data_IF_090093727078
#
_entry.id   IF_090093727078
#
_cell.length_a   1.000
_cell.length_b   1.000
_cell.length_c   1.000
_cell.angle_alpha   90.00
_cell.angle_beta   90.00
_cell.angle_gamma   90.00
#
_symmetry.space_group_name_H-M   'P 1'
#
loop_
_entity.id
_entity.type
_entity.pdbx_description
1 polymer ?
#
# COMPACT_ATOMS: atom_id res chain seq x y z
N UNK A 1 -28.95 13.25 8.92
CA UNK A 1 -28.02 12.85 7.64
C UNK A 1 -28.79 13.07 6.19
N UNK A 2 -28.41 14.17 5.60
CA UNK A 2 -28.68 14.52 4.31
C UNK A 2 -29.07 13.55 3.48
N UNK A 3 -29.41 13.60 2.21
CA UNK A 3 -29.23 12.06 0.69
C UNK A 3 -27.49 12.37 0.22
N UNK A 4 -27.27 13.52 0.51
CA UNK A 4 -25.79 14.14 -0.04
C UNK A 4 -24.70 13.73 0.73
N UNK A 5 -24.90 13.55 2.37
CA UNK A 5 -23.96 12.54 2.92
C UNK A 5 -24.17 10.89 2.77
N UNK A 6 -25.07 10.99 2.71
CA UNK A 6 -25.13 9.24 2.46
C UNK A 6 -24.75 8.99 1.72
N UNK A 7 -24.10 9.65 0.31
CA UNK A 7 -23.43 9.60 -0.65
C UNK A 7 -21.97 9.58 -0.49
N UNK A 8 -21.68 10.34 0.26
CA UNK A 8 -20.12 10.73 1.00
C UNK A 8 -19.95 9.84 1.72
N UNK A 9 -20.54 8.77 2.37
CA UNK A 9 -20.28 7.94 3.17
C UNK A 9 -19.49 6.51 2.52
N UNK A 10 -20.46 6.36 1.58
CA UNK A 10 -20.39 5.40 0.51
C UNK A 10 -19.65 5.68 -0.57
N UNK A 11 -19.25 7.21 -0.65
CA UNK A 11 -18.05 7.25 -1.95
C UNK A 11 -16.38 6.95 -0.74
N UNK A 12 -16.49 7.82 0.54
CA UNK A 12 -15.31 7.15 1.68
C UNK A 12 -15.40 5.84 1.50
N UNK A 13 -16.15 4.91 1.90
CA UNK A 13 -16.07 3.54 2.36
C UNK A 13 -15.36 3.22 1.08
N UNK A 14 -15.69 3.46 -0.81
CA UNK A 14 -14.97 2.87 -1.71
C UNK A 14 -13.82 3.39 -1.56
N UNK A 15 -13.12 4.84 -1.62
CA UNK A 15 -11.99 4.95 -1.54
C UNK A 15 -10.98 4.49 -0.73
N UNK A 16 -11.65 4.59 0.82
CA UNK A 16 -11.01 3.81 1.93
C UNK A 16 -10.89 1.77 1.33
N UNK A 17 -11.46 1.44 1.10
CA UNK A 17 -11.51 -0.24 0.42
C UNK A 17 -10.70 -0.25 -0.52
N UNK A 18 -10.56 0.80 -1.81
CA UNK A 18 -9.54 0.89 -2.91
C UNK A 18 -8.02 1.30 -2.15
N UNK A 19 -7.88 1.65 -1.31
CA UNK A 19 -6.81 1.83 -0.32
C UNK A 19 -6.44 2.82 0.11
N UNK A 20 -7.14 4.06 -0.10
CA UNK A 20 -6.77 6.08 -0.14
C UNK A 20 -7.80 6.00 1.12
N UNK A 21 -6.58 7.23 1.60
CA UNK A 21 -6.47 7.56 3.14
C UNK A 21 -7.59 8.81 2.89
N UNK A 22 -8.92 8.59 3.01
CA UNK A 22 -10.03 9.83 3.23
C UNK A 22 -9.94 10.94 4.28
N UNK A 23 -9.70 11.85 4.30
CA UNK A 23 -9.65 12.96 5.30
C UNK A 23 -9.83 14.04 5.14
N UNK A 24 -10.27 14.85 5.87
CA UNK A 24 -11.31 16.15 5.94
C UNK A 24 -9.55 17.01 5.10
N UNK A 25 -9.46 18.38 4.75
CA UNK A 25 -8.60 19.08 4.40
C UNK A 25 -7.53 19.79 5.25
N UNK A 26 -7.79 20.00 6.47
CA UNK A 26 -7.43 20.76 7.29
C UNK A 26 -6.24 19.03 7.93
N UNK A 27 -6.82 17.98 7.48
CA UNK A 27 -5.87 16.99 8.41
C UNK A 27 -5.35 16.38 6.50
N UNK A 28 -4.82 17.72 5.61
CA UNK A 28 -3.88 16.91 4.88
C UNK A 28 -2.77 16.79 5.22
N UNK A 29 -1.63 15.89 5.34
CA UNK A 29 -0.31 15.94 5.32
C UNK A 29 0.10 15.79 4.19
N UNK A 30 1.08 16.71 3.44
CA UNK A 30 1.46 16.18 1.72
C UNK A 30 2.32 14.73 1.74
N UNK A 31 2.59 14.43 3.22
CA UNK A 31 3.92 13.01 2.98
C UNK A 31 2.70 11.53 2.76
N UNK A 32 1.51 11.82 2.75
CA UNK A 32 0.74 10.49 2.85
C UNK A 32 1.19 10.19 1.57
N UNK A 33 0.91 8.88 1.18
CA UNK A 33 1.01 8.09 -0.10
C UNK A 33 0.13 8.62 -1.45
N UNK A 34 -1.10 8.15 -0.58
CA UNK A 34 -2.56 8.12 -1.70
C UNK A 34 -3.56 8.88 -0.13
N UNK A 35 -3.86 9.71 -0.92
CA UNK A 35 -4.98 10.92 -0.10
C UNK A 35 -5.77 11.36 -0.79
N UNK A 36 -7.02 11.08 -0.53
CA UNK A 36 -8.64 11.62 -0.95
C UNK A 36 -8.92 13.09 -0.06
N UNK A 37 -8.57 14.04 -0.30
CA UNK A 37 -9.55 15.21 0.38
C UNK A 37 -10.66 15.46 0.07
N UNK A 38 -11.22 15.58 0.88
CA UNK A 38 -12.96 15.95 1.51
C UNK A 38 -12.68 17.54 1.19
N UNK A 39 -13.61 18.25 0.40
CA UNK A 39 -14.16 19.65 0.22
C UNK A 39 -12.59 20.40 0.12
N UNK A 40 -11.56 19.87 -0.98
CA UNK A 40 -10.19 20.20 -1.27
C UNK A 40 -10.78 21.85 -1.92
N UNK A 41 -10.07 22.72 -1.98
CA UNK A 41 -9.92 24.25 -1.99
C UNK A 41 -9.30 24.31 -3.77
N UNK A 42 -10.42 25.05 -4.52
CA UNK A 42 -10.47 25.82 -5.75
C UNK A 42 -9.98 26.64 -6.05
N UNK A 43 -9.49 27.30 -7.17
CA UNK A 43 -9.30 28.45 -7.43
C UNK A 43 -10.63 29.29 -7.72
N UNK A 44 -10.47 30.69 -6.86
CA UNK A 44 -12.27 31.56 -6.85
C UNK A 44 -13.44 30.77 -5.52
N UNK A 45 -12.58 30.42 -4.40
CA UNK A 45 -13.14 30.18 -3.25
C UNK A 45 -14.47 28.81 -3.55
N UNK A 46 -14.27 27.83 -5.12
CA UNK A 46 -14.97 26.79 -4.81
C UNK A 46 -13.89 25.65 -4.37
N UNK A 47 -14.37 25.20 -4.24
CA UNK A 47 -14.39 23.29 -3.28
C UNK A 47 -14.98 22.12 -3.90
N UNK A 48 -13.79 21.25 -4.47
CA UNK A 48 -14.37 20.12 -5.21
C UNK A 48 -14.83 18.71 -4.23
N UNK A 49 -15.59 18.10 -4.03
CA UNK A 49 -15.53 17.29 -2.80
C UNK A 49 -14.63 16.42 -2.31
N UNK A 50 -13.80 15.77 -3.45
CA UNK A 50 -12.84 15.02 -3.15
C UNK A 50 -12.05 15.88 -4.17
N UNK A 51 -10.01 15.92 -3.74
CA UNK A 51 -9.11 16.02 -4.22
C UNK A 51 -8.18 14.71 -3.90
N UNK A 52 -7.98 13.60 -5.31
CA UNK A 52 -6.59 12.91 -4.79
C UNK A 52 -5.23 13.32 -5.40
N UNK A 53 -4.29 12.91 -4.30
CA UNK A 53 -3.22 13.02 -3.97
C UNK A 53 -2.58 11.75 -3.88
N UNK A 54 -1.07 11.74 -5.19
CA UNK A 54 -0.27 10.69 -4.80
C UNK A 54 0.96 10.95 -4.63
N UNK A 55 1.48 10.79 -3.71
CA UNK A 55 2.72 11.47 -3.19
C UNK A 55 3.07 12.80 -3.13
N UNK A 56 2.00 13.60 -2.55
CA UNK A 56 1.98 15.06 -2.28
C UNK A 56 1.80 15.51 -3.12
N UNK A 57 1.21 14.79 -4.63
CA UNK A 57 1.02 15.66 -6.34
C UNK A 57 -0.40 15.39 -6.03
N UNK A 58 -1.40 16.27 -6.62
CA UNK A 58 -2.62 16.05 -6.75
C UNK A 58 -2.41 15.15 -8.43
N UNK A 59 -3.47 14.32 -8.64
CA UNK A 59 -3.65 13.59 -9.77
C UNK A 59 -5.03 13.06 -10.43
N UNK A 60 -6.30 14.00 -9.37
CA UNK A 60 -7.67 13.77 -9.73
C UNK A 60 -8.51 14.79 -8.85
N UNK A 61 -10.00 14.76 -9.30
CA UNK A 61 -10.81 14.88 -8.35
C UNK A 61 -11.96 14.14 -8.31
N UNK A 62 -12.99 13.98 -8.08
CA UNK A 62 -13.98 13.37 -7.78
C UNK A 62 -15.22 14.56 -7.36
N UNK A 63 -16.50 14.66 -7.88
CA UNK A 63 -17.60 15.19 -7.38
C UNK A 63 -18.69 14.68 -7.56
N UNK A 64 -19.14 14.77 -6.38
CA UNK A 64 -20.22 14.09 -5.52
C UNK A 64 -21.35 14.09 -5.34
N UNK A 65 -22.44 13.89 -5.70
CA UNK A 65 -24.23 13.85 -5.84
C UNK A 65 -24.82 13.13 -5.16
N UNK A 66 -25.88 13.82 -4.69
CA UNK A 66 -27.16 12.60 -3.87
C UNK A 66 -27.75 11.33 -4.86
N UNK A 67 -28.32 10.81 -4.46
CA UNK A 67 -28.42 9.64 -5.34
C UNK A 67 -29.40 9.40 -6.47
N UNK A 68 -30.42 10.36 -6.21
CA UNK A 68 -30.94 10.65 -7.47
C UNK A 68 -30.55 11.72 -8.28
N UNK A 69 -29.27 12.52 -8.63
CA UNK A 69 -28.70 12.81 -8.84
C UNK A 69 -28.47 12.45 -10.30
N UNK A 70 -28.16 11.93 -11.93
CA UNK A 70 -27.50 10.93 -12.94
C UNK A 70 -25.67 11.90 -12.80
N UNK A 71 -25.14 11.22 -12.12
CA UNK A 71 -23.75 11.45 -12.44
C UNK A 71 -22.98 11.56 -13.37
N UNK A 72 -23.71 11.14 -14.13
CA UNK A 72 -23.01 11.11 -15.98
C UNK A 72 -23.67 12.37 -16.88
N UNK A 73 -24.91 13.27 -16.13
CA UNK A 73 -25.18 14.28 -16.41
C UNK A 73 -24.10 15.22 -17.00
N UNK A 74 -24.63 16.25 -18.10
CA UNK A 74 -23.35 16.99 -18.73
C UNK A 74 -23.33 18.31 -17.89
N UNK A 75 -24.32 18.62 -17.05
CA UNK A 75 -23.62 19.25 -15.44
C UNK A 75 -23.12 18.93 -14.82
N UNK A 76 -22.90 17.68 -14.52
CA UNK A 76 -22.01 17.50 -12.90
C UNK A 76 -20.66 16.97 -13.97
N UNK A 77 -20.44 16.42 -15.17
CA UNK A 77 -19.42 16.34 -15.61
C UNK A 77 -18.59 17.35 -16.14
N UNK A 78 -19.14 18.71 -16.82
CA UNK A 78 -18.73 19.84 -16.67
C UNK A 78 -18.47 20.31 -15.42
N UNK A 79 -18.99 20.30 -14.78
CA UNK A 79 -18.56 20.60 -13.03
C UNK A 79 -17.29 20.15 -12.39
N UNK A 80 -17.27 18.45 -12.96
CA UNK A 80 -15.82 18.05 -12.55
C UNK A 80 -14.67 18.31 -13.18
N UNK A 81 -15.05 18.19 -14.73
CA UNK A 81 -13.65 18.62 -15.48
C UNK A 81 -13.36 20.28 -14.86
N UNK A 82 -14.34 21.41 -14.80
CA UNK A 82 -13.68 22.83 -14.33
C UNK A 82 -12.96 22.66 -12.56
N UNK A 83 -13.38 21.42 -12.02
CA UNK A 83 -12.85 21.71 -10.72
C UNK A 83 -11.14 21.04 -11.47
N UNK A 84 -11.06 20.07 -12.31
CA UNK A 84 -9.56 19.85 -12.74
C UNK A 84 -8.47 21.01 -13.44
N UNK A 85 -9.55 21.59 -13.93
CA UNK A 85 -8.65 23.55 -14.56
C UNK A 85 -8.68 23.85 -13.48
N UNK A 86 -9.20 23.80 -12.73
CA UNK A 86 -8.76 25.18 -11.23
C UNK A 86 -8.11 25.14 -10.36
N UNK A 87 -7.18 24.13 -10.54
CA UNK A 87 -6.39 23.45 -9.52
C UNK A 87 -5.79 24.94 -8.80
N UNK A 88 -5.38 25.12 -7.40
CA UNK A 88 -4.53 26.51 -6.77
C UNK A 88 -3.15 26.10 -6.82
N UNK A 89 -2.70 27.19 -6.90
CA UNK A 89 -1.57 26.96 -6.80
C UNK A 89 -0.20 26.51 -5.84
N UNK A 90 -0.93 26.43 -4.52
CA UNK A 90 -0.49 25.61 -3.19
C UNK A 90 -1.02 24.32 -3.51
N UNK A 91 -1.12 23.64 -4.61
CA UNK A 91 -1.06 21.84 -4.73
C UNK A 91 -0.18 22.02 -5.80
N UNK A 92 0.72 21.13 -5.66
CA UNK A 92 1.76 20.66 -6.56
C UNK A 92 0.71 19.54 -7.26
N UNK A 93 1.37 19.60 -8.57
CA UNK A 93 0.46 18.29 -9.90
C UNK A 93 1.51 17.63 -10.55
N UNK A 94 0.98 16.57 -10.79
CA UNK A 94 1.44 15.68 -11.65
C UNK A 94 1.60 16.64 -13.24
N UNK A 95 0.54 16.75 -13.78
CA UNK A 95 -0.33 17.25 -14.89
C UNK A 95 -1.17 18.44 -14.32
N UNK A 96 -1.29 19.58 -15.26
CA UNK A 96 -2.61 20.45 -15.75
C UNK A 96 -2.96 20.36 -16.85
N UNK A 97 -4.53 20.14 -16.96
CA UNK A 97 -5.76 20.28 -15.83
C UNK A 97 -5.02 18.58 -15.68
N UNK A 98 -6.09 18.28 -14.41
CA UNK A 98 -5.71 16.76 -13.11
C UNK A 98 -6.04 16.15 -14.44
N UNK A 99 -5.15 15.34 -14.55
CA UNK A 99 -5.65 13.62 -15.56
C UNK A 99 -6.66 12.61 -15.33
N UNK A 100 -7.37 12.94 -14.14
CA UNK A 100 -8.18 11.61 -13.66
C UNK A 100 -9.38 12.01 -13.01
N UNK A 101 -10.62 12.74 -13.28
CA UNK A 101 -11.92 13.24 -13.28
C UNK A 101 -12.75 12.21 -13.09
N UNK A 102 -13.87 12.34 -11.71
CA UNK A 102 -14.39 11.32 -11.22
C UNK A 102 -15.79 11.77 -11.12
N UNK A 103 -16.81 11.50 -11.36
CA UNK A 103 -18.72 11.68 -10.99
C UNK A 103 -18.92 10.45 -10.12
N UNK A 104 -19.82 10.64 -9.09
CA UNK A 104 -20.57 9.57 -8.37
C UNK A 104 -21.84 10.34 -7.59
N UNK A 105 -22.64 9.45 -7.44
CA UNK A 105 -23.77 9.45 -6.85
C UNK A 105 -23.74 8.60 -5.27
N UNK A 106 -22.93 7.75 -5.30
CA UNK A 106 -22.62 7.02 -4.08
C UNK A 106 -23.68 5.52 -4.43
N UNK A 107 -24.17 5.51 -6.10
CA UNK A 107 -24.45 4.33 -6.58
C UNK A 107 -23.95 4.08 -7.67
N UNK A 108 -23.40 4.85 -8.82
CA UNK A 108 -23.00 4.43 -9.88
C UNK A 108 -21.55 5.88 -9.71
N UNK A 109 -20.58 5.26 -10.67
CA UNK A 109 -19.78 5.70 -10.65
C UNK A 109 -19.19 5.86 -11.93
N UNK A 110 -18.59 6.98 -12.34
CA UNK A 110 -17.98 7.09 -13.97
C UNK A 110 -16.51 7.79 -13.54
N UNK A 111 -15.98 7.42 -14.72
CA UNK A 111 -14.30 8.14 -14.92
C UNK A 111 -13.55 8.42 -16.02
N UNK A 112 -12.98 9.26 -16.05
CA UNK A 112 -12.35 9.93 -17.57
C UNK A 112 -11.17 10.54 -17.28
N UNK A 113 -10.36 9.98 -18.21
CA UNK A 113 -8.84 9.67 -17.97
C UNK A 113 -8.51 11.08 -19.19
N UNK A 114 -8.59 12.48 -18.81
CA UNK A 114 -8.22 13.40 -19.61
C UNK A 114 -7.45 13.85 -20.23
N UNK A 115 -6.41 13.02 -20.59
CA UNK A 115 -5.10 12.80 -20.94
C UNK A 115 -5.40 12.59 -22.43
N UNK A 116 -6.68 11.61 -22.40
CA UNK A 116 -6.69 10.92 -23.79
C UNK A 116 -7.50 12.31 -24.85
N UNK A 117 -7.08 11.63 -26.06
CA UNK A 117 -7.94 12.76 -27.36
C UNK A 117 -8.99 12.79 -27.25
N UNK A 118 -10.24 11.39 -26.87
CA UNK A 118 -11.22 11.13 -27.31
C UNK A 118 -11.79 11.06 -25.89
N UNK A 119 -11.27 11.80 -24.85
CA UNK A 119 -11.83 12.02 -23.35
C UNK A 119 -13.13 11.40 -22.92
N UNK A 120 -13.62 10.36 -22.61
CA UNK A 120 -15.07 10.86 -22.06
C UNK A 120 -15.42 9.64 -20.67
N UNK A 121 -16.24 10.22 -20.35
CA UNK A 121 -16.94 9.30 -19.03
C UNK A 121 -17.59 7.87 -19.38
N UNK A 122 -16.87 7.11 -18.75
CA UNK A 122 -17.15 5.72 -18.65
C UNK A 122 -17.59 4.98 -17.37
N UNK A 123 -18.47 4.42 -17.09
CA UNK A 123 -19.07 3.88 -15.95
C UNK A 123 -17.65 2.81 -15.72
N UNK A 124 -17.50 2.96 -14.31
CA UNK A 124 -16.74 1.48 -14.22
C UNK A 124 -17.25 1.34 -12.52
N UNK A 125 -16.73 0.01 -12.26
CA UNK A 125 -17.11 -0.50 -10.83
C UNK A 125 -16.93 -0.55 -9.28
N UNK A 126 -15.93 -0.02 -9.27
CA UNK A 126 -14.83 0.42 -8.47
C UNK A 126 -13.96 1.60 -8.42
N UNK A 127 -13.86 2.46 -7.51
CA UNK A 127 -12.72 3.21 -7.34
C UNK A 127 -10.81 2.66 -7.96
N UNK A 128 -10.56 3.19 -9.07
CA UNK A 128 -9.16 3.30 -9.20
C UNK A 128 -8.11 3.19 -7.94
N UNK A 129 -7.57 2.12 -7.63
CA UNK A 129 -6.40 2.15 -6.45
C UNK A 129 -5.14 2.89 -6.96
N UNK A 130 -4.73 3.65 -5.96
CA UNK A 130 -3.71 4.50 -6.06
C UNK A 130 -2.49 4.14 -7.17
N UNK A 131 -2.14 2.47 -6.98
CA UNK A 131 -1.41 1.84 -7.76
C UNK A 131 -1.74 1.65 -9.29
N UNK A 132 -3.18 1.59 -9.53
CA UNK A 132 -3.81 1.48 -10.88
C UNK A 132 -3.65 3.13 -11.57
N UNK A 133 -3.70 4.12 -10.67
CA UNK A 133 -3.33 5.52 -11.07
C UNK A 133 -2.17 6.04 -11.17
N UNK A 134 -0.85 5.52 -10.38
CA UNK A 134 0.56 5.58 -11.24
C UNK A 134 0.32 4.52 -12.07
N UNK A 135 0.33 3.66 -12.51
CA UNK A 135 0.73 2.74 -13.68
C UNK A 135 -0.23 4.08 -14.94
N UNK A 136 -1.78 4.14 -14.89
CA UNK A 136 -2.15 5.04 -15.75
C UNK A 136 -0.93 6.22 -16.08
N UNK A 137 -0.57 7.27 -15.41
CA UNK A 137 0.04 7.91 -15.85
C UNK A 137 1.34 7.69 -15.79
N UNK A 138 1.81 6.82 -16.10
CA UNK A 138 2.65 6.50 -16.96
C UNK A 138 4.51 6.89 -16.27
N UNK A 139 4.28 7.13 -14.76
CA UNK A 139 5.10 7.38 -14.06
C UNK A 139 6.37 6.07 -14.05
N UNK A 140 6.85 6.43 -14.68
CA UNK A 140 7.73 4.96 -14.88
C UNK A 140 9.13 4.82 -13.67
N UNK A 141 8.96 5.83 -12.77
CA UNK A 141 9.64 5.67 -11.13
C UNK A 141 8.70 6.13 -10.72
N UNK A 142 8.38 4.44 -9.78
CA UNK A 142 7.52 4.03 -8.96
C UNK A 142 8.10 5.34 -7.62
N UNK A 143 9.11 5.02 -7.66
CA UNK A 143 10.37 5.02 -6.59
C UNK A 143 10.69 6.65 -6.46
N UNK A 144 10.53 7.59 -7.43
CA UNK A 144 10.64 9.01 -7.70
C UNK A 144 11.31 9.52 -6.28
N UNK A 145 9.86 9.17 -5.52
CA UNK A 145 9.89 10.47 -4.72
C UNK A 145 10.57 9.93 -3.31
N UNK A 146 11.62 8.68 -3.27
CA UNK A 146 12.63 8.49 -2.42
C UNK A 146 13.97 8.84 -2.15
N UNK A 147 13.56 9.74 -0.81
CA UNK A 147 14.66 10.65 -1.31
C UNK A 147 16.09 9.57 -0.73
N UNK A 148 17.15 10.12 -0.75
CA UNK A 148 19.06 9.77 -0.70
C UNK A 148 18.52 9.31 0.43
N UNK A 149 18.83 8.23 1.31
CA UNK A 149 19.09 7.32 2.69
C UNK A 149 20.19 7.86 3.15
N UNK A 150 20.00 8.60 4.62
CA UNK A 150 21.18 9.16 5.20
C UNK A 150 21.63 8.37 6.35
N UNK A 151 23.06 8.23 6.18
CA UNK A 151 23.68 7.12 6.86
C UNK A 151 23.63 7.31 8.41
N UNK A 152 23.50 8.72 8.81
CA UNK A 152 23.71 9.29 10.29
C UNK A 152 22.75 7.87 11.00
N UNK A 153 23.52 7.62 12.16
CA UNK A 153 22.54 6.78 12.99
C UNK A 153 22.41 5.17 12.75
N UNK A 154 22.77 4.84 11.35
CA UNK A 154 22.75 3.39 10.88
C UNK A 154 23.97 2.83 11.01
N UNK A 155 23.95 1.51 11.44
CA UNK A 155 24.83 0.36 10.79
C UNK A 155 25.42 0.46 9.06
N UNK A 156 26.34 -0.13 9.07
CA UNK A 156 26.75 -0.03 7.40
C UNK A 156 25.85 -1.15 6.87
N UNK A 157 26.08 -2.53 7.67
CA UNK A 157 25.18 -3.25 6.83
C UNK A 157 23.62 -2.64 6.75
N UNK A 158 22.91 -2.42 7.44
CA UNK A 158 21.51 -1.87 7.64
C UNK A 158 21.81 -0.62 6.28
N UNK A 159 22.80 0.25 6.73
CA UNK A 159 22.44 1.04 5.74
C UNK A 159 22.48 0.77 3.53
N UNK A 160 23.17 -0.23 3.59
CA UNK A 160 23.93 -0.82 2.36
C UNK A 160 22.45 -1.53 1.86
N UNK A 161 22.12 -2.44 2.88
CA UNK A 161 20.73 -3.52 2.68
C UNK A 161 19.93 -2.48 1.98
N UNK A 162 19.37 -1.52 2.83
CA UNK A 162 18.20 -0.60 2.02
C UNK A 162 18.31 0.52 0.78
N UNK A 163 20.04 0.83 0.70
CA UNK A 163 20.22 1.32 -0.41
C UNK A 163 20.39 0.45 -1.67
N UNK A 164 20.35 -0.71 -1.30
CA UNK A 164 20.62 -1.53 -2.30
C UNK A 164 19.43 -2.57 -2.79
N UNK A 165 18.57 -2.48 -1.90
CA UNK A 165 16.92 -2.76 -1.99
C UNK A 165 16.23 -1.83 -3.33
N UNK A 166 16.37 -0.18 -2.44
CA UNK A 166 15.70 0.60 -3.23
C UNK A 166 16.36 0.49 -4.90
N UNK A 167 17.48 0.69 -5.43
CA UNK A 167 18.32 0.02 -6.56
C UNK A 167 17.65 -0.86 -6.89
N UNK A 168 17.90 -2.14 -6.63
CA UNK A 168 17.22 -2.75 -7.14
C UNK A 168 15.60 -3.05 -7.58
N UNK A 169 14.71 -2.58 -6.65
CA UNK A 169 13.45 -2.32 -7.10
C UNK A 169 13.10 -1.00 -8.14
N UNK A 170 14.14 -0.14 -8.22
CA UNK A 170 14.09 0.87 -9.48
C UNK A 170 14.81 0.24 -10.75
N UNK A 171 15.33 -0.45 -10.48
CA UNK A 171 16.10 -1.54 -11.57
C UNK A 171 15.00 -2.03 -12.49
N UNK A 172 13.91 -2.19 -11.67
CA UNK A 172 12.57 -3.60 -12.00
C UNK A 172 12.43 -4.75 -11.78
N UNK A 173 13.16 -4.99 -10.63
CA UNK A 173 13.37 -6.14 -9.65
C UNK A 173 12.08 -6.00 -9.07
N UNK A 174 11.41 -7.40 -9.02
CA UNK A 174 10.07 -7.59 -8.15
C UNK A 174 10.49 -8.20 -6.82
N UNK A 175 11.66 -8.96 -6.60
CA UNK A 175 12.24 -9.45 -5.48
C UNK A 175 13.88 -9.49 -5.49
N UNK A 176 13.70 -9.21 -3.85
CA UNK A 176 15.15 -9.05 -3.38
C UNK A 176 15.56 -9.85 -2.58
N UNK A 177 16.95 -10.88 -1.85
CA UNK A 177 17.22 -11.47 -0.81
C UNK A 177 18.35 -10.96 -0.26
N UNK A 178 18.30 -9.78 0.92
CA UNK A 178 19.12 -9.69 2.48
C UNK A 178 19.77 -11.15 3.11
N UNK A 179 21.11 -11.16 2.72
CA UNK A 179 21.66 -11.94 4.02
C UNK A 179 22.41 -10.71 4.73
N UNK A 180 21.84 -11.16 5.73
CA UNK A 180 22.25 -10.47 7.03
C UNK A 180 22.56 -11.55 8.51
N UNK A 181 23.71 -11.44 8.88
CA UNK A 181 23.92 -12.26 10.10
C UNK A 181 23.08 -12.30 11.50
N UNK A 182 22.77 -13.21 11.93
CA UNK A 182 22.04 -12.69 13.48
C UNK A 182 22.44 -11.61 14.35
N UNK A 183 22.11 -11.00 14.82
CA UNK A 183 22.41 -9.49 15.92
C UNK A 183 22.67 -8.28 14.72
N UNK A 184 22.59 -8.24 13.49
CA UNK A 184 23.06 -7.66 12.30
C UNK A 184 21.79 -6.61 12.52
N UNK A 185 20.49 -6.70 12.80
CA UNK A 185 19.74 -5.94 13.02
C UNK A 185 18.48 -6.13 12.03
N UNK A 186 18.37 -7.22 11.67
CA UNK A 186 17.39 -7.54 10.48
C UNK A 186 15.90 -6.65 10.29
N UNK A 187 15.33 -7.19 12.05
CA UNK A 187 14.02 -6.72 12.28
C UNK A 187 13.71 -4.93 11.97
N UNK A 188 15.06 -3.98 12.37
CA UNK A 188 15.64 -2.28 12.21
C UNK A 188 15.49 -2.37 10.76
N UNK A 189 16.45 -3.45 9.81
CA UNK A 189 16.38 -3.26 8.63
C UNK A 189 15.11 -3.18 8.03
N UNK A 190 14.26 -3.80 8.25
CA UNK A 190 12.66 -4.44 7.61
C UNK A 190 11.62 -3.06 7.85
N UNK A 191 12.34 -2.80 9.30
CA UNK A 191 11.33 -1.07 9.34
C UNK A 191 11.47 -0.31 9.07
N UNK A 192 12.97 0.20 8.50
CA UNK A 192 13.39 0.92 7.62
C UNK A 192 12.73 1.18 6.44
N UNK A 193 13.20 -0.12 5.58
CA UNK A 193 12.22 -0.35 4.57
C UNK A 193 11.43 -0.24 4.49
N UNK A 194 10.32 -0.80 5.10
CA UNK A 194 8.73 -0.13 5.18
C UNK A 194 8.32 0.89 5.31
N UNK A 195 9.06 1.74 6.53
CA UNK A 195 8.44 3.43 6.55
C UNK A 195 9.16 3.94 5.45
N UNK A 196 10.16 3.79 4.29
CA UNK A 196 10.53 4.50 3.53
C UNK A 196 9.53 3.91 2.24
N UNK A 197 9.41 3.01 2.07
CA UNK A 197 8.45 2.65 0.88
C UNK A 197 6.78 3.18 1.31
N UNK A 198 6.18 3.28 2.56
CA UNK A 198 5.22 3.97 3.13
C UNK A 198 5.14 5.06 3.05
N UNK A 199 6.41 6.15 3.08
CA UNK A 199 6.40 7.27 2.84
C UNK A 199 6.28 7.83 1.44
N UNK A 200 7.51 7.16 1.03
CA UNK A 200 7.95 7.86 -0.15
C UNK A 200 7.26 7.21 -1.48
N UNK A 201 6.64 6.44 -1.14
CA UNK A 201 6.35 6.00 -3.04
C UNK A 201 4.80 5.41 -2.51
N UNK A 202 4.10 5.11 -3.68
CA UNK A 202 2.48 4.78 -3.45
C UNK A 202 2.32 3.49 -2.63
N UNK A 203 3.20 2.84 -2.37
CA UNK A 203 3.12 1.18 -1.31
C UNK A 203 2.10 1.83 -0.11
N UNK A 204 1.07 1.20 0.04
CA UNK A 204 0.33 1.50 1.39
C UNK A 204 0.34 0.41 2.59
N UNK A 205 0.50 -1.42 2.10
CA UNK A 205 0.29 -2.66 3.05
C UNK A 205 1.97 -3.01 2.82
N UNK A 206 2.03 -3.20 3.89
CA UNK A 206 2.78 -4.21 3.71
C UNK A 206 2.50 -5.08 4.55
N UNK A 207 2.81 -6.35 3.96
CA UNK A 207 2.99 -7.83 5.29
C UNK A 207 4.69 -7.98 5.60
N UNK A 208 4.72 -8.36 6.92
CA UNK A 208 5.66 -8.76 7.85
C UNK A 208 5.28 -10.33 8.14
N UNK A 209 5.96 -11.12 7.18
CA UNK A 209 6.18 -12.57 7.73
C UNK A 209 7.04 -12.86 8.73
N UNK A 210 6.76 -13.56 9.56
CA UNK A 210 7.60 -14.09 10.54
C UNK A 210 7.25 -15.69 10.87
N UNK A 211 8.38 -16.30 11.39
CA UNK A 211 8.46 -17.72 11.01
C UNK A 211 7.89 -18.13 12.80
N UNK A 212 7.53 -17.53 13.22
CA UNK A 212 6.87 -18.26 14.71
C UNK A 212 6.24 -16.64 15.41
N UNK A 213 4.93 -17.18 16.11
CA UNK A 213 3.96 -16.34 16.62
C UNK A 213 4.75 -15.48 17.64
N UNK A 214 5.33 -15.38 18.48
CA UNK A 214 6.26 -15.20 19.65
C UNK A 214 6.80 -14.03 18.65
N UNK A 215 7.46 -14.47 17.89
CA UNK A 215 8.38 -13.21 16.71
C UNK A 215 7.64 -12.48 16.47
N UNK A 216 5.98 -13.01 16.02
CA UNK A 216 5.47 -11.36 15.64
C UNK A 216 5.15 -10.45 16.73
N UNK A 217 5.01 -11.19 17.67
CA UNK A 217 4.94 -10.21 19.19
C UNK A 217 6.23 -9.31 19.36
N UNK A 218 7.17 -9.77 19.01
CA UNK A 218 8.71 -9.15 19.15
C UNK A 218 8.69 -8.12 17.98
N UNK A 219 8.22 -8.44 16.86
CA UNK A 219 8.43 -7.75 15.40
C UNK A 219 7.06 -6.41 15.97
N UNK A 220 6.42 -6.64 16.40
CA UNK A 220 5.28 -5.44 16.81
C UNK A 220 5.71 -4.54 17.55
N UNK A 221 6.80 -5.33 18.74
CA UNK A 221 7.68 -4.22 19.37
C UNK A 221 8.55 -3.61 19.18
N UNK A 222 9.20 -4.43 18.17
CA UNK A 222 9.95 -3.78 16.90
C UNK A 222 9.50 -2.36 16.32
N UNK A 223 8.66 -2.65 15.54
CA UNK A 223 8.00 -1.50 14.76
C UNK A 223 7.36 -0.43 15.15
N UNK A 224 6.72 -0.69 16.84
CA UNK A 224 5.95 0.25 17.61
C UNK A 224 7.14 0.78 18.44
N UNK A 225 8.35 0.88 18.92
CA UNK A 225 9.62 1.43 19.06
C UNK A 225 10.41 2.13 18.08
N UNK A 226 10.31 1.82 16.51
CA UNK A 226 11.15 2.29 15.48
C UNK A 226 10.97 3.69 15.90
N UNK A 227 12.18 4.15 15.80
CA UNK A 227 12.33 5.94 15.85
C UNK A 227 13.24 6.55 14.40
N UNK A 228 12.59 6.95 13.51
CA UNK A 228 13.42 7.90 12.10
C UNK A 228 14.67 8.35 12.86
N UNK A 229 15.91 7.94 12.10
CA UNK A 229 16.80 8.63 12.61
C UNK A 229 17.22 10.06 12.38
N UNK A 230 16.08 10.51 11.07
CA UNK A 230 16.02 12.25 10.55
C UNK A 230 15.21 12.84 11.90
N UNK A 231 14.25 12.15 12.53
CA UNK A 231 13.41 13.09 13.19
C UNK A 231 12.77 12.44 14.61
N UNK A 232 13.16 11.66 14.69
CA UNK A 232 12.98 10.84 15.96
C UNK A 232 11.00 10.40 16.11
N UNK A 233 10.64 10.64 15.01
CA UNK A 233 9.18 10.13 15.32
C UNK A 233 8.99 8.46 14.87
N UNK A 234 8.47 8.46 15.92
CA UNK A 234 8.09 6.66 16.07
C UNK A 234 7.18 5.83 14.65
N UNK A 235 7.17 4.92 14.14
CA UNK A 235 6.65 4.96 13.21
C UNK A 235 5.28 4.08 13.67
N UNK A 236 4.71 3.62 14.49
CA UNK A 236 3.42 3.87 14.92
C UNK A 236 2.56 4.86 15.47
N UNK A 237 3.47 6.02 15.52
CA UNK A 237 2.32 7.46 14.93
C UNK A 237 1.93 7.78 13.71
N UNK A 238 2.95 7.25 12.90
CA UNK A 238 2.62 7.68 11.20
C UNK A 238 1.99 6.46 10.68
N UNK A 239 1.87 4.99 11.10
CA UNK A 239 1.51 4.52 10.39
C UNK A 239 1.04 3.29 11.15
N UNK A 240 -0.30 2.73 10.94
CA UNK A 240 -1.11 1.64 11.83
C UNK A 240 -0.22 0.51 11.62
N UNK A 241 0.12 -0.27 12.94
CA UNK A 241 0.78 -1.83 13.01
C UNK A 241 -0.14 -2.64 13.56
N UNK A 242 -0.76 -3.78 12.88
CA UNK A 242 -1.53 -4.50 13.48
C UNK A 242 -1.10 -6.22 13.15
N UNK A 243 -0.92 -7.33 14.46
CA UNK A 243 -0.82 -8.15 13.97
C UNK A 243 -1.66 -9.01 13.88
N UNK A 244 -2.04 -10.09 12.54
CA UNK A 244 -2.79 -10.57 12.91
C UNK A 244 -3.65 -11.84 13.22
N UNK A 245 -4.64 -11.67 14.43
CA UNK A 245 -4.72 -12.36 15.19
C UNK A 245 -6.82 -12.85 15.18
N UNK A 246 -7.11 -12.50 13.98
CA UNK A 246 -8.70 -12.79 13.80
C UNK A 246 -8.33 -12.96 12.66
N UNK A 247 -9.93 -13.55 11.93
CA UNK A 247 -9.96 -14.10 10.52
C UNK A 247 -10.56 -12.21 9.88
N UNK A 248 -10.42 -11.15 10.04
CA UNK A 248 -10.23 -9.92 9.96
C UNK A 248 -8.93 -8.87 10.11
N UNK A 249 -8.32 -8.40 9.13
CA UNK A 249 -7.94 -7.31 9.31
C UNK A 249 -8.02 -5.69 9.43
N UNK A 250 -7.80 -4.52 10.33
CA UNK A 250 -8.25 -4.00 9.84
C UNK A 250 -8.16 -2.94 8.92
N UNK A 251 -9.15 -1.99 8.31
CA UNK A 251 -9.06 -1.72 6.98
C UNK A 251 -7.75 -0.50 6.96
N UNK A 252 -7.61 0.04 7.92
CA UNK A 252 -6.27 1.17 8.10
C UNK A 252 -4.67 0.71 8.52
N UNK A 253 -4.74 -0.65 8.58
CA UNK A 253 -3.42 -1.28 8.49
C UNK A 253 -2.49 -0.89 7.74
N UNK A 254 -1.28 -0.30 8.09
CA UNK A 254 -0.19 -0.05 6.85
C UNK A 254 0.42 -1.46 7.00
N UNK A 255 0.80 -1.85 8.03
CA UNK A 255 1.48 -2.85 8.25
C UNK A 255 1.00 -4.13 9.05
N UNK A 256 0.80 -5.62 8.17
CA UNK A 256 0.56 -6.63 9.13
C UNK A 256 1.41 -7.55 9.06
N UNK A 257 1.39 -8.28 10.42
CA UNK A 257 2.42 -8.56 11.05
C UNK A 257 1.75 -10.07 10.97
N UNK A 258 2.16 -11.11 10.64
CA UNK A 258 1.50 -12.13 10.63
C UNK A 258 2.65 -13.82 10.35
N UNK A 259 2.18 -14.74 10.83
CA UNK A 259 3.05 -16.00 10.35
C UNK A 259 2.54 -16.63 9.11
N UNK A 260 2.90 -17.33 8.41
CA UNK A 260 2.72 -17.82 7.06
C UNK A 260 1.53 -19.14 7.36
N UNK A 261 1.51 -19.32 8.45
CA UNK A 261 0.27 -20.57 8.39
C UNK A 261 -1.00 -19.65 9.09
N UNK A 262 -0.82 -18.73 9.83
CA UNK A 262 -2.12 -17.98 10.31
C UNK A 262 -2.67 -16.82 8.82
N UNK A 263 -1.68 -17.00 7.64
CA UNK A 263 -2.23 -16.00 6.60
C UNK A 263 -2.76 -17.38 5.90
N UNK A 264 -2.10 -18.46 5.31
CA UNK A 264 -2.69 -19.83 4.84
C UNK A 264 -4.24 -20.25 5.49
N UNK A 265 -4.12 -20.18 6.72
CA UNK A 265 -5.53 -20.26 7.21
C UNK A 265 -7.08 -19.50 7.36
N UNK A 266 -6.78 -17.96 6.92
CA UNK A 266 -7.05 -16.85 6.53
C UNK A 266 -7.36 -16.91 4.79
N UNK A 267 -6.44 -17.36 4.18
CA UNK A 267 -6.51 -17.52 2.74
C UNK A 267 -7.95 -18.84 2.37
N UNK A 268 -7.34 -20.00 3.16
CA UNK A 268 -8.94 -21.05 3.28
C UNK A 268 -10.13 -20.58 3.83
N UNK A 269 -10.03 -19.69 4.48
CA UNK A 269 -11.41 -18.91 5.14
C UNK A 269 -11.68 -19.86 6.56
N UNK A 270 -10.62 -20.26 7.05
CA UNK A 270 -10.50 -21.50 8.50
C UNK A 270 -10.61 -19.74 9.58
N UNK A 271 -11.11 -20.18 10.72
CA UNK A 271 -11.37 -19.20 11.86
C UNK A 271 -10.08 -19.60 12.90
N UNK A 272 -9.50 -18.12 12.69
CA UNK A 272 -8.15 -17.88 13.15
C UNK A 272 -8.61 -17.64 14.79
N UNK A 273 -7.90 -18.28 15.66
CA UNK A 273 -8.14 -18.18 17.14
C UNK A 273 -6.87 -17.18 17.63
N UNK A 274 -6.88 -15.88 18.48
CA UNK A 274 -5.32 -15.36 18.82
C UNK A 274 -5.25 -15.99 19.94
N UNK A 275 -4.32 -18.10 19.94
CA UNK A 275 -3.84 -18.63 20.63
C UNK A 275 -2.37 -18.61 20.51
N UNK A 276 -0.97 -18.55 20.96
CA UNK A 276 0.11 -18.73 20.68
C UNK A 276 0.57 -19.93 19.54
N UNK A 277 -0.24 -21.47 19.41
CA UNK A 277 0.05 -22.13 19.26
C UNK A 277 -0.35 -22.47 17.61
N UNK A 278 1.05 -21.69 17.09
CA UNK A 278 0.72 -22.15 15.63
C UNK A 278 1.07 -23.72 15.29
N UNK A 279 0.63 -24.65 14.75
CA UNK A 279 1.00 -25.67 14.04
C UNK A 279 2.09 -25.60 12.93
N UNK A 280 2.95 -26.17 13.57
CA UNK A 280 4.46 -25.80 12.41
C UNK A 280 4.27 -26.81 11.19
N UNK A 281 3.15 -27.40 11.16
CA UNK A 281 3.26 -28.58 10.56
C UNK A 281 2.25 -28.29 9.14
N UNK A 282 3.10 -28.38 7.93
CA UNK A 282 2.72 -27.82 6.83
C UNK A 282 1.72 -29.29 6.32
N UNK A 283 0.31 -29.00 5.75
CA UNK A 283 -0.26 -29.54 5.50
C UNK A 283 0.23 -30.42 4.41
N UNK A 284 -0.21 -31.75 4.34
CA UNK A 284 0.54 -32.72 3.32
C UNK A 284 0.01 -32.88 2.21
N UNK A 285 -1.06 -32.51 1.65
CA UNK A 285 -2.15 -32.33 0.66
C UNK A 285 -1.96 -31.22 -0.15
N UNK A 286 -1.99 -31.40 -1.44
CA UNK A 286 -1.56 -30.18 -2.21
C UNK A 286 -2.84 -29.45 -2.31
N UNK A 287 -3.02 -27.89 -1.39
CA UNK A 287 -4.05 -27.20 -1.79
C UNK A 287 -4.14 -26.19 -2.44
N UNK A 288 -5.21 -25.85 -3.05
CA UNK A 288 -5.28 -25.01 -4.11
C UNK A 288 -5.76 -23.50 -3.20
N UNK A 289 -5.55 -22.27 -3.13
CA UNK A 289 -5.63 -21.04 -2.34
C UNK A 289 -7.23 -20.44 -3.46
N UNK A 290 -8.06 -20.39 -2.69
CA UNK A 290 -9.47 -19.60 -3.74
C UNK A 290 -8.72 -18.77 -3.70
N UNK A 291 -9.29 -17.63 -4.61
CA UNK A 291 -9.83 -15.86 -4.29
C UNK A 291 -10.51 -15.66 -3.16
N UNK A 292 -9.76 -14.83 -2.07
CA UNK A 292 -10.75 -14.46 -0.84
C UNK A 292 -11.09 -12.97 -0.91
N UNK A 293 -12.16 -12.66 -1.17
CA UNK A 293 -13.05 -11.00 -1.04
C UNK A 293 -12.68 -10.16 0.24
N UNK A 294 -11.90 -11.28 1.36
CA UNK A 294 -11.29 -10.16 2.51
C UNK A 294 -9.89 -9.62 2.48
N UNK A 295 -9.05 -10.76 1.51
CA UNK A 295 -7.73 -10.44 1.24
C UNK A 295 -7.63 -10.73 0.01
N UNK A 296 -8.11 -9.71 -0.86
CA UNK A 296 -7.57 -10.52 -2.46
C UNK A 296 -5.87 -10.17 -2.82
N UNK A 297 -5.30 -10.92 -3.94
CA UNK A 297 -4.10 -11.05 -4.39
C UNK A 297 -3.22 -9.87 -4.26
N UNK A 298 -4.08 -8.72 -4.86
CA UNK A 298 -3.47 -7.17 -4.69
C UNK A 298 -3.08 -6.11 -3.37
N UNK A 299 -4.04 -6.95 -2.59
CA UNK A 299 -3.90 -6.41 -0.87
C UNK A 299 -3.02 -5.89 -0.63
N UNK A 300 -1.41 -6.53 -0.79
CA UNK A 300 0.08 -6.01 -0.23
C UNK A 300 0.39 -5.66 -1.24
N UNK A 301 1.20 -4.04 -1.27
CA UNK A 301 2.37 -4.12 -2.05
C UNK A 301 3.61 -4.55 -2.16
N UNK A 302 3.79 -4.88 -0.73
CA UNK A 302 5.38 -5.48 -0.23
C UNK A 302 5.51 -6.58 0.59
N UNK A 303 5.84 -7.49 0.57
CA UNK A 303 5.68 -8.64 1.31
C UNK A 303 7.32 -8.70 2.09
N UNK A 304 7.76 -9.05 3.28
CA UNK A 304 8.81 -9.06 3.61
C UNK A 304 8.59 -10.16 4.78
N UNK A 305 9.99 -10.83 5.01
CA UNK A 305 9.72 -12.52 5.08
C UNK A 305 11.10 -12.51 5.70
N UNK A 306 10.40 -12.60 7.16
CA UNK A 306 11.98 -12.72 8.02
C UNK A 306 11.93 -14.24 8.03
N UNK A 307 13.47 -14.79 7.96
CA UNK A 307 13.79 -16.39 8.12
C UNK A 307 13.12 -17.12 6.79
N UNK A 308 13.60 -16.19 5.27
CA UNK A 308 12.68 -16.56 4.19
C UNK A 308 12.85 -17.74 4.03
N UNK A 309 14.28 -18.71 3.97
CA UNK A 309 14.54 -19.67 3.92
C UNK A 309 13.32 -20.97 4.54
N UNK A 310 12.90 -20.63 4.93
CA UNK A 310 11.56 -21.72 5.75
C UNK A 310 10.26 -21.36 4.64
N UNK A 311 9.88 -20.42 4.75
CA UNK A 311 8.57 -20.05 3.85
C UNK A 311 8.44 -20.65 2.08
N UNK A 312 9.46 -20.75 1.85
CA UNK A 312 9.48 -21.05 0.19
C UNK A 312 9.14 -21.89 -0.55
N UNK A 313 8.73 -23.19 0.42
CA UNK A 313 8.16 -24.52 -0.04
C UNK A 313 7.18 -24.43 0.20
N UNK A 314 6.33 -25.87 -0.79
CA UNK A 314 4.65 -26.06 -0.45
C UNK A 314 3.73 -25.57 -0.39
N UNK A 315 2.78 -25.83 0.27
CA UNK A 315 1.80 -24.58 0.35
C UNK A 315 1.91 -23.34 0.94
N UNK A 316 3.37 -23.43 1.58
CA UNK A 316 3.62 -21.83 2.00
C UNK A 316 3.97 -20.97 1.19
N UNK A 317 4.64 -21.43 0.08
CA UNK A 317 5.31 -20.91 -1.39
C UNK A 317 3.52 -20.48 -2.33
N UNK A 318 2.82 -20.96 -1.82
CA UNK A 318 1.06 -20.70 -2.77
C UNK A 318 0.83 -19.56 -2.00
N UNK A 319 1.12 -19.04 -0.87
CA UNK A 319 0.47 -18.13 0.09
C UNK A 319 1.47 -17.23 -0.33
N UNK A 320 2.84 -17.21 -0.78
CA UNK A 320 3.64 -16.15 -1.06
C UNK A 320 3.36 -15.57 -3.10
N UNK A 321 2.93 -16.68 -3.89
CA UNK A 321 2.76 -17.02 -5.00
C UNK A 321 0.89 -16.18 -5.16
N UNK A 322 0.27 -16.20 -4.24
CA UNK A 322 -1.37 -15.62 -4.02
C UNK A 322 -1.10 -14.58 -4.07
N UNK A 323 0.00 -13.67 -3.76
CA UNK A 323 0.12 -12.22 -3.61
C UNK A 323 0.87 -12.22 -4.94
N UNK A 324 0.92 -12.14 -6.11
CA UNK A 324 1.55 -11.86 -7.33
C UNK A 324 1.83 -10.65 -7.84
N UNK A 325 1.06 -9.10 -7.05
CA UNK A 325 1.58 -8.14 -7.66
C UNK A 325 2.17 -7.66 -6.48
N UNK A 326 2.67 -8.28 -5.18
CA UNK A 326 3.20 -8.02 -3.95
C UNK A 326 4.65 -7.85 -4.61
N UNK A 327 5.82 -7.16 -3.97
CA UNK A 327 7.24 -6.87 -3.89
C UNK A 327 7.30 -8.14 -2.79
N UNK A 328 8.71 -9.05 -3.04
CA UNK A 328 9.19 -9.77 -2.68
C UNK A 328 10.62 -9.55 -1.49
N UNK A 329 10.06 -8.87 -0.24
CA UNK A 329 11.82 -9.43 0.30
C UNK A 329 12.42 -10.20 1.64
N UNK A 330 13.08 -10.92 1.18
CA UNK A 330 13.73 -12.22 2.29
C UNK A 330 14.92 -11.59 2.99
N UNK A 331 14.78 -11.74 4.24
CA UNK A 331 15.36 -11.63 5.19
C UNK A 331 16.05 -12.97 5.36
N UNK A 332 17.40 -13.29 5.82
CA UNK A 332 17.91 -14.60 6.38
C UNK A 332 19.67 -14.60 6.68
N UNK A 333 20.11 -15.36 7.92
CA UNK A 333 21.00 -15.29 8.10
C UNK A 333 22.14 -16.05 7.41
N UNK A 334 21.14 -17.25 6.61
CA UNK A 334 21.83 -18.84 6.29
C UNK A 334 21.16 -18.80 4.92
N UNK A 335 20.87 -18.22 4.02
CA UNK A 335 21.09 -18.75 2.40
C UNK A 335 21.21 -19.85 2.09
N UNK A 336 19.85 -20.85 0.96
CA UNK A 336 20.31 -21.64 0.89
C UNK A 336 20.23 -21.88 -1.23
N UNK A 337 20.72 -22.52 -1.70
CA UNK A 337 20.46 -22.60 -3.46
C UNK A 337 18.84 -22.51 -3.41
N UNK A 338 17.97 -22.64 -3.14
CA UNK A 338 16.74 -23.31 -3.09
C UNK A 338 16.05 -21.55 -2.71
N UNK A 339 17.02 -21.10 -1.63
CA UNK A 339 16.63 -19.57 -1.35
C UNK A 339 16.88 -18.57 -2.63
N UNK A 340 17.62 -18.70 -2.69
CA UNK A 340 18.69 -17.88 -3.70
C UNK A 340 17.40 -18.18 -5.47
N UNK A 341 17.29 -19.19 -5.58
CA UNK A 341 16.63 -19.43 -6.52
C UNK A 341 15.25 -18.91 -6.86
N UNK A 342 14.64 -18.94 -5.72
CA UNK A 342 13.45 -18.37 -5.12
C UNK A 342 13.24 -16.87 -5.43
N UNK A 343 14.02 -16.19 -5.12
CA UNK A 343 14.16 -15.01 -5.10
C UNK A 343 15.63 -14.16 -6.50
N UNK A 344 15.31 -15.11 -7.41
CA UNK A 344 15.48 -15.07 -8.91
C UNK A 344 17.06 -14.85 -8.73
N UNK A 345 18.14 -15.41 -7.98
CA UNK A 345 19.30 -15.54 -7.54
C UNK A 345 19.88 -13.27 -7.33
N UNK A 346 18.53 -12.58 -7.11
CA UNK A 346 18.76 -11.22 -6.66
C UNK A 346 19.28 -11.08 -4.85
N UNK A 347 20.04 -11.30 -4.93
CA UNK A 347 21.03 -11.53 -3.17
C UNK A 347 21.88 -9.73 -4.05
N UNK A 348 21.18 -8.99 -2.60
CA UNK A 348 21.27 -7.43 -2.93
C UNK A 348 22.26 -7.17 -1.99
N UNK A 349 22.51 -7.61 -0.79
CA UNK A 349 23.60 -7.58 0.55
C UNK A 349 23.95 -9.43 1.11
N UNK A 350 25.28 -9.06 1.63
CA UNK A 350 25.40 -10.15 2.24
C UNK A 350 26.56 -10.03 3.44
N UNK A 351 25.75 -10.00 4.72
CA UNK A 351 26.91 -9.50 6.05
C UNK A 351 26.42 -10.46 6.65
#
# INVERSE_FOLDING_TARGET
MTPEEKARQKIDQWFSNAGWKVVDRDNYEPNCTAVAIREGLLKGNLEADYFLFINGKAVGVLEAKREEIDPFSDKVCEQAVVYARNVPKIYQTYQKPLPFIFTSNGKDLYFCDFRKQDSCFKQIMTIPTPHELVKLLGINDYFAGLPTLRRKGLRDCQYEAVTELEKSFRSGQNCALMVLATGAGKTYTACLAAYRFLSYTPMRRVLFLVDRNNLGKQAEGEFGTFRLTENGDAFNTIFTVNRLRSSSIPSDSNVVISTIQRLFSFLKGDTIEDNDNDDDNEPTEEVVLPPNPNLPHDYFDLIIIDECHRSIYGNWRKVLEYFDTARLVGLTATPIPETMAFFNNNRIVNY
#
